data_IF_003412887399
#
_entry.id   IF_003412887399
#
_cell.length_a   1.000
_cell.length_b   1.000
_cell.length_c   1.000
_cell.angle_alpha   90.00
_cell.angle_beta   90.00
_cell.angle_gamma   90.00
#
_symmetry.space_group_name_H-M   'P 1'
#
loop_
_entity.id
_entity.type
_entity.pdbx_description
1 polymer ?
#
# COMPACT_ATOMS: atom_id res chain seq x y z
N UNK A 1 2.88 -8.42 6.28
CA UNK A 1 4.22 -7.33 7.29
C UNK A 1 4.12 -5.96 6.34
N UNK A 2 4.22 -5.05 7.74
CA UNK A 2 4.91 -4.15 6.30
C UNK A 2 6.40 -3.75 6.82
N UNK A 3 7.34 -3.05 5.45
CA UNK A 3 8.81 -3.46 5.59
C UNK A 3 9.05 -1.87 5.14
N UNK A 4 8.38 -1.44 4.14
CA UNK A 4 8.58 0.28 3.70
C UNK A 4 7.33 0.63 3.75
N UNK A 5 6.94 2.13 3.67
CA UNK A 5 5.70 2.90 2.74
C UNK A 5 6.48 4.10 2.71
N UNK A 6 6.22 5.11 1.20
CA UNK A 6 6.71 6.10 1.02
C UNK A 6 5.46 6.81 0.06
N UNK A 7 5.77 8.37 0.45
CA UNK A 7 4.60 9.09 -0.25
C UNK A 7 5.01 10.32 -0.38
N UNK A 8 4.93 11.15 -2.01
CA UNK A 8 5.04 12.43 -2.61
C UNK A 8 3.91 12.88 -2.91
N UNK A 9 4.35 13.99 -2.46
CA UNK A 9 2.90 15.05 -3.03
C UNK A 9 2.07 14.94 -2.50
N UNK A 10 1.45 14.94 -1.29
CA UNK A 10 0.12 14.71 -0.74
C UNK A 10 0.18 15.53 0.55
N UNK A 11 -0.89 16.24 0.74
CA UNK A 11 -1.51 17.17 1.72
C UNK A 11 -0.30 18.37 1.98
N UNK A 12 0.01 18.16 3.16
CA UNK A 12 1.28 18.81 3.78
C UNK A 12 2.84 18.44 2.95
N UNK A 13 2.45 17.40 2.81
CA UNK A 13 3.93 16.39 2.35
C UNK A 13 4.46 17.01 0.98
N UNK A 14 5.41 17.68 0.59
CA UNK A 14 6.25 18.00 -0.64
C UNK A 14 6.65 16.85 -1.52
N UNK A 15 8.24 16.96 -0.59
CA UNK A 15 9.10 15.68 -1.22
C UNK A 15 8.96 14.58 -0.47
N UNK A 16 9.14 13.17 -0.77
CA UNK A 16 9.35 11.71 -0.66
C UNK A 16 9.41 11.55 0.43
N UNK A 17 8.23 11.41 1.76
CA UNK A 17 8.07 10.85 3.04
C UNK A 17 8.30 9.27 2.86
N UNK A 18 9.39 9.13 3.95
CA UNK A 18 9.59 7.58 3.75
C UNK A 18 9.52 7.06 5.18
N UNK A 19 8.29 5.78 5.78
CA UNK A 19 8.58 5.26 6.81
C UNK A 19 9.39 3.82 6.72
N UNK A 20 10.12 3.79 7.26
CA UNK A 20 10.87 1.99 7.20
C UNK A 20 10.77 1.43 8.48
N UNK A 21 10.21 0.47 8.55
CA UNK A 21 10.45 -1.10 9.61
C UNK A 21 11.73 -1.56 9.46
N UNK A 22 12.79 -1.56 9.06
CA UNK A 22 13.58 -1.67 8.68
C UNK A 22 14.92 -1.57 10.12
N UNK A 23 15.57 -2.77 10.66
CA UNK A 23 16.01 -2.18 12.38
C UNK A 23 17.10 -1.35 12.14
N UNK A 24 17.54 -0.71 12.51
CA UNK A 24 18.77 0.27 12.60
C UNK A 24 20.13 -0.47 13.60
N UNK A 25 21.24 -0.18 12.94
CA UNK A 25 22.80 -1.41 13.14
C UNK A 25 22.82 -1.15 14.57
N UNK A 26 21.52 -0.64 15.37
CA UNK A 26 21.90 -0.74 16.95
C UNK A 26 21.27 -2.44 17.39
N UNK A 27 22.34 -3.33 18.52
CA UNK A 27 22.56 -4.04 18.78
C UNK A 27 21.28 -4.77 20.31
N UNK A 28 21.25 -3.28 20.88
CA UNK A 28 20.17 -3.38 22.05
C UNK A 28 18.66 -4.11 21.34
N UNK A 29 18.39 -5.12 22.46
CA UNK A 29 16.84 -5.60 21.98
C UNK A 29 16.44 -6.55 20.34
N UNK A 30 17.57 -6.82 19.96
CA UNK A 30 17.50 -8.25 19.17
C UNK A 30 16.77 -9.27 19.10
N UNK A 31 16.32 -9.60 20.03
CA UNK A 31 15.64 -10.47 20.80
C UNK A 31 13.75 -9.74 20.43
N UNK A 32 13.57 -8.59 20.17
CA UNK A 32 12.31 -7.62 19.83
C UNK A 32 12.24 -7.68 17.94
N UNK A 33 13.26 -7.93 17.49
CA UNK A 33 13.56 -7.87 16.03
C UNK A 33 13.00 -9.11 15.59
N UNK A 34 12.34 -9.33 14.12
CA UNK A 34 11.36 -9.96 13.50
C UNK A 34 12.22 -10.18 11.95
N UNK A 35 11.79 -11.54 11.33
CA UNK A 35 12.90 -11.75 10.48
C UNK A 35 12.01 -12.57 9.72
N UNK A 36 11.21 -12.01 9.07
CA UNK A 36 10.16 -12.65 7.54
C UNK A 36 11.10 -13.56 6.59
N UNK A 37 12.22 -12.93 6.22
CA UNK A 37 12.81 -14.12 5.10
C UNK A 37 14.34 -14.70 5.68
N UNK A 38 14.71 -14.44 7.03
CA UNK A 38 15.70 -14.99 7.76
C UNK A 38 16.73 -14.43 7.97
N UNK A 39 16.66 -13.24 6.77
CA UNK A 39 17.66 -12.04 6.44
C UNK A 39 17.89 -10.88 6.84
N UNK A 40 16.58 -10.31 6.60
CA UNK A 40 16.30 -8.59 6.75
C UNK A 40 15.93 -9.04 8.39
N UNK A 41 15.87 -8.04 9.57
CA UNK A 41 15.53 -7.59 10.65
C UNK A 41 14.69 -6.40 10.52
N UNK A 42 13.40 -6.28 10.86
CA UNK A 42 12.55 -5.66 11.26
C UNK A 42 12.14 -5.08 12.50
N UNK A 43 11.63 -3.80 12.53
CA UNK A 43 10.87 -3.48 14.06
C UNK A 43 9.63 -4.27 14.05
N UNK A 44 9.09 -4.57 14.80
CA UNK A 44 7.81 -4.60 15.09
C UNK A 44 6.53 -3.93 15.02
N UNK A 45 7.09 -2.36 15.76
CA UNK A 45 6.72 -1.00 16.40
C UNK A 45 7.55 0.22 15.86
N UNK A 46 6.76 0.80 15.63
CA UNK A 46 7.27 2.68 15.17
C UNK A 46 6.42 3.51 15.62
N UNK A 47 7.23 4.42 16.48
CA UNK A 47 6.18 5.35 16.95
C UNK A 47 7.03 6.54 15.73
N UNK A 48 5.98 7.50 15.83
CA UNK A 48 6.64 8.89 14.87
C UNK A 48 6.08 10.23 15.99
N UNK A 49 7.19 10.96 16.04
CA UNK A 49 6.91 12.43 17.22
C UNK A 49 7.55 13.54 15.91
N UNK A 50 7.14 14.54 16.38
CA UNK A 50 6.99 16.00 15.91
C UNK A 50 6.27 16.69 16.69
N UNK A 51 6.46 18.17 16.38
CA UNK A 51 5.73 19.50 16.53
C UNK A 51 4.29 19.46 15.96
N UNK A 52 3.29 20.29 16.27
CA UNK A 52 1.91 19.82 15.91
C UNK A 52 2.26 20.38 14.74
N UNK A 53 1.28 20.21 13.86
CA UNK A 53 0.72 20.57 12.60
C UNK A 53 2.54 19.85 11.49
N UNK A 54 3.25 19.06 12.16
CA UNK A 54 4.73 18.76 11.11
C UNK A 54 3.98 17.57 9.99
N UNK A 55 2.97 17.31 10.00
CA UNK A 55 2.61 16.17 8.75
C UNK A 55 2.53 14.94 9.19
N UNK A 56 3.01 14.32 10.48
CA UNK A 56 2.91 13.01 10.90
C UNK A 56 1.80 12.45 11.05
N UNK A 57 0.30 12.86 10.84
CA UNK A 57 -0.80 12.02 10.74
C UNK A 57 -0.66 12.46 9.33
N UNK A 58 -0.58 13.03 7.92
CA UNK A 58 -0.80 13.26 7.25
C UNK A 58 0.08 12.05 5.96
N UNK A 59 1.00 11.54 6.90
CA UNK A 59 1.96 10.22 6.24
C UNK A 59 1.30 8.65 6.38
N UNK A 60 0.42 8.79 7.71
CA UNK A 60 -0.56 7.49 8.53
C UNK A 60 -1.64 8.07 7.23
N UNK A 61 -2.36 9.18 6.84
CA UNK A 61 -3.42 9.39 6.09
C UNK A 61 -3.44 8.76 4.90
N UNK A 62 -2.38 8.85 4.28
CA UNK A 62 -1.58 8.65 3.23
C UNK A 62 -1.55 6.95 3.13
N UNK A 63 -1.12 5.97 3.72
CA UNK A 63 -1.21 4.51 4.00
C UNK A 63 -2.48 3.92 4.12
N UNK A 64 -3.60 4.92 4.47
CA UNK A 64 -5.22 4.82 4.66
C UNK A 64 -5.43 4.87 3.62
N UNK A 65 -4.99 6.35 2.88
CA UNK A 65 -5.76 6.39 1.49
C UNK A 65 -5.44 5.43 0.60
N UNK A 66 -3.87 4.79 0.38
CA UNK A 66 -3.74 3.89 -0.48
C UNK A 66 -4.36 2.84 -0.15
N UNK A 67 -4.90 2.32 0.82
CA UNK A 67 -5.95 1.03 1.33
C UNK A 67 -7.10 1.36 0.76
N UNK A 68 -7.48 2.52 0.94
CA UNK A 68 -9.01 2.66 0.57
C UNK A 68 -9.09 3.07 -0.56
N UNK A 69 -8.00 3.62 -1.37
CA UNK A 69 -7.90 3.10 -2.90
C UNK A 69 -8.15 1.22 -3.45
N UNK A 70 -6.72 0.87 -3.04
CA UNK A 70 -7.00 -0.92 -3.61
C UNK A 70 -8.52 -1.20 -2.88
N UNK A 71 -8.87 -1.53 -1.86
CA UNK A 71 -10.26 -2.25 -1.16
C UNK A 71 -10.79 -2.11 -0.91
N UNK A 72 -11.14 -0.45 -0.38
CA UNK A 72 -11.94 0.14 0.28
C UNK A 72 -12.95 1.18 0.32
N UNK A 73 -13.14 2.46 0.23
CA UNK A 73 -14.30 3.56 -0.55
C UNK A 73 -13.81 3.49 -1.72
N UNK A 74 -12.53 4.03 -2.07
CA UNK A 74 -12.24 4.23 -3.41
C UNK A 74 -12.00 3.24 -4.88
N UNK A 75 -11.89 2.27 -4.31
CA UNK A 75 -11.41 1.10 -5.15
C UNK A 75 -12.11 0.58 -6.12
N UNK A 76 -13.98 1.18 -6.30
CA UNK A 76 -14.35 1.12 -7.31
C UNK A 76 -14.82 1.90 -7.77
N UNK A 77 -14.50 2.95 -8.17
CA UNK A 77 -14.88 4.37 -8.98
C UNK A 77 -15.56 4.07 -10.56
N UNK A 78 -17.07 5.00 -10.23
CA UNK A 78 -17.46 5.29 -11.91
C UNK A 78 -16.45 5.77 -12.65
N UNK A 79 -16.71 5.16 -14.20
CA UNK A 79 -15.83 6.47 -14.89
C UNK A 79 -16.19 7.48 -15.23
N UNK A 80 -14.95 8.40 -15.03
CA UNK A 80 -15.20 9.74 -15.04
C UNK A 80 -15.10 10.73 -13.51
N UNK A 81 -15.32 9.79 -12.34
CA UNK A 81 -15.51 9.74 -11.06
C UNK A 81 -13.92 10.64 -10.69
N UNK A 82 -14.23 11.50 -9.66
CA UNK A 82 -12.87 12.34 -9.46
C UNK A 82 -12.03 10.80 -8.26
N UNK A 83 -10.78 11.26 -8.89
CA UNK A 83 -10.09 10.74 -7.33
C UNK A 83 -9.86 11.41 -6.56
N UNK A 84 -9.38 10.79 -5.14
CA UNK A 84 -9.19 11.75 -3.55
C UNK A 84 -7.90 11.87 -3.98
N UNK A 85 -7.72 12.69 -4.98
CA UNK A 85 -6.71 13.40 -4.79
C UNK A 85 -6.11 14.85 -3.81
N UNK A 86 -5.63 15.17 -3.06
CA UNK A 86 -5.20 16.02 -2.32
C UNK A 86 -3.36 16.64 -2.34
N UNK A 87 -3.37 17.07 -3.41
CA UNK A 87 -1.73 17.56 -4.00
C UNK A 87 -1.25 18.17 -2.75
N UNK A 88 0.28 18.49 -2.56
CA UNK A 88 0.67 19.65 -1.61
C UNK A 88 0.57 21.36 -2.71
N UNK A 89 -0.49 21.75 -1.65
CA UNK A 89 -0.66 23.39 -2.58
C UNK A 89 0.58 24.26 -2.62
N UNK A 90 1.11 24.29 -2.07
CA UNK A 90 2.31 25.35 -2.74
C UNK A 90 3.55 24.97 -3.86
N UNK A 91 2.74 24.66 -4.43
CA UNK A 91 3.76 24.27 -5.98
C UNK A 91 3.39 25.20 -7.01
N UNK A 92 4.45 25.73 -7.81
CA UNK A 92 4.24 26.25 -8.94
C UNK A 92 3.92 25.54 -10.20
N UNK A 93 2.70 26.40 -10.25
CA UNK A 93 1.54 25.50 -11.82
C UNK A 93 1.73 24.17 -12.18
N UNK A 94 2.72 23.44 -12.55
CA UNK A 94 2.69 21.91 -12.11
C UNK A 94 2.17 21.40 -11.53
N UNK A 95 0.40 20.72 -11.74
CA UNK A 95 0.09 19.91 -10.82
C UNK A 95 0.73 18.10 -11.20
N UNK A 96 1.94 18.03 -9.94
CA UNK A 96 2.88 16.67 -9.71
C UNK A 96 1.30 16.14 -9.05
N UNK A 97 1.55 14.53 -9.33
CA UNK A 97 0.78 13.18 -9.16
C UNK A 97 1.09 13.03 -7.73
N UNK A 98 0.20 12.42 -6.97
CA UNK A 98 0.42 11.94 -5.89
C UNK A 98 0.80 10.75 -5.91
N UNK A 99 1.82 10.29 -5.61
CA UNK A 99 2.91 8.75 -5.64
C UNK A 99 2.27 8.43 -4.21
N UNK A 100 2.27 7.11 -4.24
CA UNK A 100 2.40 6.15 -2.91
C UNK A 100 2.51 4.78 -3.49
N UNK A 101 3.27 4.35 -2.39
CA UNK A 101 4.55 2.98 -2.78
C UNK A 101 4.50 2.09 -1.45
N UNK A 102 4.23 1.03 -1.08
CA UNK A 102 4.22 0.26 0.03
C UNK A 102 5.41 -0.74 -0.45
N UNK A 103 5.87 -1.58 0.36
CA UNK A 103 7.31 -2.68 0.48
C UNK A 103 6.65 -3.42 1.65
N UNK A 104 6.46 -4.67 1.07
CA UNK A 104 6.04 -5.47 2.54
C UNK A 104 5.97 -7.14 2.29
N UNK A 105 5.69 -8.21 3.43
CA UNK A 105 5.95 -9.59 3.27
C UNK A 105 4.38 -9.82 3.54
N UNK A 106 3.87 -10.56 2.59
CA UNK A 106 2.92 -11.46 2.26
C UNK A 106 2.80 -13.30 2.13
N UNK A 107 2.64 -14.19 3.23
CA UNK A 107 2.72 -15.61 3.05
C UNK A 107 4.86 -15.84 2.45
N UNK A 108 5.23 -15.15 3.20
CA UNK A 108 6.69 -15.49 3.13
C UNK A 108 6.88 -14.61 1.70
N UNK A 109 6.40 -14.06 1.00
CA UNK A 109 6.91 -13.39 -0.34
C UNK A 109 7.05 -11.85 0.03
N UNK A 110 8.25 -11.13 -0.57
CA UNK A 110 8.23 -9.75 -0.73
C UNK A 110 7.88 -9.48 -1.67
N UNK A 111 6.70 -8.31 -1.38
CA UNK A 111 6.47 -7.14 -2.32
C UNK A 111 6.50 -5.87 -2.90
N UNK A 112 6.47 -5.33 -4.11
CA UNK A 112 6.96 -3.74 -4.01
C UNK A 112 5.55 -3.88 -4.79
N UNK A 113 4.30 -2.46 -4.13
CA UNK A 113 3.26 -2.08 -4.79
C UNK A 113 3.75 -0.80 -4.84
N UNK A 114 3.59 0.15 -6.15
CA UNK A 114 3.57 1.67 -6.04
C UNK A 114 2.37 1.89 -7.17
N UNK A 115 1.83 2.96 -7.41
CA UNK A 115 0.84 3.76 -8.07
C UNK A 115 1.40 5.24 -7.87
N UNK A 116 0.78 6.06 -8.76
CA UNK A 116 0.51 7.37 -9.06
C UNK A 116 -0.47 7.98 -9.49
N UNK A 117 -1.25 9.04 -9.49
CA UNK A 117 -2.36 9.29 -9.43
C UNK A 117 -2.84 11.26 -8.96
N UNK A 118 -3.70 11.06 -10.52
CA UNK A 118 -3.65 12.99 -10.05
C UNK A 118 -5.66 12.66 -9.55
N UNK A 119 -6.50 13.86 -10.03
CA UNK A 119 -8.03 13.94 -9.96
C UNK A 119 -8.90 12.95 -10.86
N UNK A 120 -8.01 13.21 -12.14
CA UNK A 120 -8.82 12.12 -13.12
C UNK A 120 -8.29 10.86 -13.20
N UNK A 121 -7.22 10.24 -13.00
CA UNK A 121 -6.94 9.20 -13.44
C UNK A 121 -5.26 8.83 -12.67
N UNK A 122 -5.12 7.28 -12.67
CA UNK A 122 -4.04 6.66 -12.43
C UNK A 122 -3.21 7.04 -13.26
N UNK A 123 -1.94 7.33 -13.41
CA UNK A 123 -0.78 7.85 -14.08
C UNK A 123 -0.13 6.57 -14.31
N UNK A 124 0.66 6.12 -13.12
CA UNK A 124 1.52 4.74 -13.37
C UNK A 124 0.77 3.86 -11.83
N UNK A 125 1.23 2.58 -12.14
CA UNK A 125 0.73 1.44 -11.52
C UNK A 125 1.83 0.27 -11.90
N UNK A 126 2.60 -0.44 -10.30
CA UNK A 126 3.27 -1.08 -10.56
C UNK A 126 3.25 -2.07 -9.55
N UNK A 127 3.42 -3.37 -9.50
CA UNK A 127 3.73 -4.45 -8.90
C UNK A 127 5.31 -5.38 -9.21
N UNK A 128 5.63 -5.61 -8.52
CA UNK A 128 7.00 -6.24 -8.48
C UNK A 128 6.97 -7.27 -7.02
N UNK A 129 7.09 -8.75 -7.15
CA UNK A 129 7.32 -9.67 -6.10
C UNK A 129 8.97 -10.71 -5.97
N UNK A 130 9.10 -11.16 -5.07
CA UNK A 130 10.44 -11.60 -5.01
C UNK A 130 10.22 -13.43 -4.77
N UNK A 131 9.48 -14.46 -5.56
CA UNK A 131 9.20 -15.13 -4.74
C UNK A 131 10.49 -16.35 -4.39
N UNK A 132 11.57 -15.91 -4.83
CA UNK A 132 12.56 -17.01 -4.95
C UNK A 132 13.76 -16.33 -4.42
N UNK A 133 13.41 -15.20 -4.08
CA UNK A 133 14.41 -13.87 -3.28
C UNK A 133 14.95 -13.22 -4.73
N UNK A 134 14.44 -13.48 -5.83
CA UNK A 134 14.78 -12.29 -6.83
C UNK A 134 13.97 -11.73 -7.43
N UNK A 135 14.28 -10.56 -7.48
CA UNK A 135 12.63 -10.00 -8.26
C UNK A 135 12.45 -10.17 -9.54
N UNK A 136 11.58 -9.99 -9.35
CA UNK A 136 10.40 -10.55 -10.64
C UNK A 136 9.09 -9.07 -10.64
N UNK A 137 8.47 -8.86 -12.02
CA UNK A 137 7.71 -7.63 -12.17
C UNK A 137 6.82 -8.57 -12.42
N UNK A 138 5.29 -8.36 -11.96
CA UNK A 138 4.09 -9.20 -11.99
C UNK A 138 3.50 -8.31 -13.02
N UNK A 139 3.29 -6.89 -12.84
CA UNK A 139 2.80 -5.94 -13.77
C UNK A 139 3.38 -4.69 -13.78
N UNK A 140 3.41 -3.81 -14.88
CA UNK A 140 3.83 -2.42 -14.90
C UNK A 140 2.79 -1.65 -15.96
N UNK A 141 2.17 -0.04 -15.49
CA UNK A 141 1.23 0.29 -15.97
C UNK A 141 2.05 1.55 -16.33
N UNK A 142 1.48 2.38 -17.34
CA UNK A 142 2.02 3.92 -17.72
C UNK A 142 0.74 4.28 -18.43
N UNK A 143 -0.33 4.75 -17.32
CA UNK A 143 -1.63 5.34 -17.92
C UNK A 143 -2.48 4.04 -18.68
N UNK A 144 -2.27 4.09 -20.29
CA UNK A 144 -3.15 2.53 -20.56
C UNK A 144 -2.46 1.51 -20.98
N UNK A 145 -1.12 1.79 -20.88
CA UNK A 145 0.10 1.04 -21.50
C UNK A 145 0.25 0.34 -20.68
N UNK A 146 0.42 -1.21 -20.20
CA UNK A 146 0.86 -2.62 -19.76
C UNK A 146 1.82 -2.94 -19.84
N UNK A 147 2.78 -3.49 -19.33
CA UNK A 147 3.67 -4.88 -19.24
C UNK A 147 3.55 -5.56 -18.35
N UNK A 148 3.74 -6.66 -19.32
CA UNK A 148 3.39 -8.02 -18.07
C UNK A 148 4.23 -9.22 -18.32
N UNK A 149 4.47 -9.97 -17.38
CA UNK A 149 5.46 -11.28 -17.48
C UNK A 149 4.97 -12.39 -17.75
N UNK A 150 4.07 -12.70 -17.01
CA UNK A 150 3.40 -14.26 -16.93
C UNK A 150 1.78 -13.84 -16.86
N UNK A 151 1.35 -15.24 -17.68
CA UNK A 151 -0.51 -14.60 -18.04
C UNK A 151 -0.79 -13.58 -19.11
N UNK A 152 0.25 -13.26 -20.14
CA UNK A 152 0.18 -12.36 -20.46
C UNK A 152 -1.22 -11.78 -21.41
N UNK A 153 -1.59 -12.94 -22.10
CA UNK A 153 -2.90 -12.68 -22.82
C UNK A 153 -4.16 -12.40 -21.80
N UNK A 154 -4.41 -13.02 -20.88
CA UNK A 154 -4.97 -13.02 -19.36
C UNK A 154 -5.44 -11.67 -18.87
N UNK A 155 -4.17 -11.33 -18.76
CA UNK A 155 -3.61 -9.94 -18.03
C UNK A 155 -4.02 -8.73 -18.71
N UNK A 156 -3.57 -8.90 -20.31
CA UNK A 156 -4.33 -8.01 -21.25
C UNK A 156 -5.55 -7.58 -21.35
N UNK A 157 -6.53 -9.09 -21.26
CA UNK A 157 -8.11 -8.86 -21.34
C UNK A 157 -8.26 -8.18 -20.09
N UNK A 158 -8.06 -8.51 -19.40
CA UNK A 158 -8.55 -7.56 -17.56
C UNK A 158 -8.15 -5.90 -17.07
N UNK A 159 -6.75 -6.06 -18.39
CA UNK A 159 -6.10 -4.63 -18.46
C UNK A 159 -7.35 -3.36 -19.16
N UNK A 160 -7.68 -4.01 -20.43
CA UNK A 160 -8.59 -3.49 -21.61
C UNK A 160 -10.25 -3.56 -20.82
N UNK A 161 -10.51 -3.78 -19.80
CA UNK A 161 -11.85 -3.48 -18.97
C UNK A 161 -11.40 -2.70 -17.36
N UNK A 162 -10.20 -2.12 -17.05
CA UNK A 162 -9.77 -1.39 -15.99
C UNK A 162 -9.68 -0.14 -17.02
N UNK A 163 -11.19 1.10 -15.97
CA UNK A 163 -11.13 2.17 -16.78
C UNK A 163 -9.90 2.89 -16.31
N UNK A 164 -9.70 4.07 -16.76
CA UNK A 164 -8.62 4.96 -16.40
C UNK A 164 -8.22 5.56 -14.79
N UNK A 165 -9.51 5.46 -14.37
CA UNK A 165 -9.24 6.06 -12.33
C UNK A 165 -9.23 4.89 -11.53
N UNK A 166 -9.12 3.55 -12.42
CA UNK A 166 -8.80 2.45 -11.10
C UNK A 166 -7.57 1.85 -11.15
N UNK A 167 -7.32 1.56 -10.39
CA UNK A 167 -6.62 0.83 -10.57
C UNK A 167 -6.26 -0.68 -10.52
N UNK A 168 -5.48 -1.25 -11.84
CA UNK A 168 -5.29 -2.34 -12.01
C UNK A 168 -5.27 -3.99 -10.67
N UNK A 169 -4.36 -3.29 -9.89
CA UNK A 169 -4.64 -4.38 -8.68
C UNK A 169 -5.85 -4.98 -8.13
N UNK A 170 -6.88 -3.71 -8.18
CA UNK A 170 -8.10 -3.97 -7.61
C UNK A 170 -8.87 -4.96 -9.28
N UNK A 171 -9.04 -4.40 -10.46
CA UNK A 171 -9.76 -4.87 -11.27
C UNK A 171 -9.26 -6.25 -11.46
N UNK A 172 -7.77 -6.66 -11.45
CA UNK A 172 -7.78 -8.03 -11.72
C UNK A 172 -8.42 -8.55 -10.53
N UNK A 173 -8.04 -8.41 -9.11
CA UNK A 173 -8.34 -9.18 -8.42
C UNK A 173 -9.97 -9.67 -8.28
N UNK A 174 -11.02 -8.71 -8.94
CA UNK A 174 -12.07 -9.41 -8.68
C UNK A 174 -12.81 -9.90 -10.33
N UNK A 175 -11.68 -10.43 -10.96
CA UNK A 175 -11.46 -11.07 -12.13
C UNK A 175 -10.59 -12.65 -11.29
N UNK A 176 -10.31 -12.51 -10.15
CA UNK A 176 -9.71 -13.71 -9.65
C UNK A 176 -8.77 -14.24 -10.38
N UNK A 177 -7.65 -12.88 -10.46
CA UNK A 177 -6.06 -13.28 -11.11
C UNK A 177 -5.12 -13.51 -10.02
N UNK A 178 -4.63 -14.59 -10.75
CA UNK A 178 -4.34 -15.80 -9.50
C UNK A 178 -2.73 -14.45 -9.04
N UNK A 179 -2.11 -13.96 -10.15
CA UNK A 179 -0.69 -13.15 -9.95
C UNK A 179 -0.99 -12.31 -8.77
N UNK A 180 -1.77 -11.22 -9.31
CA UNK A 180 -2.07 -10.47 -8.49
C UNK A 180 -2.89 -10.46 -7.02
N UNK A 181 -3.84 -11.81 -6.48
CA UNK A 181 -4.51 -12.01 -5.56
C UNK A 181 -3.86 -11.33 -4.25
N UNK A 182 -2.19 -12.41 -3.82
CA UNK A 182 -1.64 -12.21 -2.93
C UNK A 182 -1.88 -10.82 -2.28
N UNK A 183 -1.09 -10.28 -3.67
CA UNK A 183 -0.76 -8.63 -3.19
C UNK A 183 -2.15 -7.78 -2.63
N UNK A 184 -3.41 -7.72 -3.13
CA UNK A 184 -4.42 -7.84 -2.54
C UNK A 184 -5.04 -7.99 -1.68
N UNK A 185 -4.84 -9.27 -1.07
CA UNK A 185 -5.06 -9.71 0.25
C UNK A 185 -4.24 -9.34 1.61
N UNK A 186 -3.36 -8.76 1.33
CA UNK A 186 -2.03 -8.19 2.46
C UNK A 186 -2.98 -6.74 2.80
N UNK A 187 -3.47 -5.88 1.69
CA UNK A 187 -4.15 -4.80 2.02
C UNK A 187 -5.35 -4.98 2.38
N UNK A 188 -6.05 -6.14 2.31
CA UNK A 188 -7.33 -6.21 2.87
C UNK A 188 -7.16 -7.31 3.96
N UNK A 189 -6.44 -7.36 4.48
CA UNK A 189 -6.49 -8.53 5.74
C UNK A 189 -5.61 -7.85 6.58
N UNK A 190 -4.20 -7.58 6.17
CA UNK A 190 -2.75 -7.46 6.77
C UNK A 190 -3.00 -5.40 7.39
N UNK A 191 -3.09 -4.54 6.61
CA UNK A 191 -3.62 -3.29 6.44
C UNK A 191 -4.75 -2.75 7.32
N UNK A 192 -4.89 -2.30 8.52
CA UNK A 192 -5.83 -1.77 9.29
C UNK A 192 -5.40 -0.18 9.89
N UNK A 193 -6.20 0.75 9.93
CA UNK A 193 -6.28 1.73 10.43
C UNK A 193 -7.20 1.75 11.93
N UNK A 194 -6.53 2.32 13.20
CA UNK A 194 -7.16 2.83 14.15
C UNK A 194 -7.69 4.07 14.27
N UNK A 195 -8.50 4.75 14.74
CA UNK A 195 -8.48 6.08 15.05
C UNK A 195 -9.04 5.99 16.47
N UNK A 196 -8.53 6.62 17.61
CA UNK A 196 -8.38 6.38 18.92
C UNK A 196 -10.31 7.06 19.24
N UNK A 197 -10.43 7.99 18.38
CA UNK A 197 -12.07 8.38 18.43
C UNK A 197 -12.99 7.53 17.83
N UNK A 198 -12.85 6.44 16.99
CA UNK A 198 -13.56 4.98 16.49
C UNK A 198 -13.62 4.00 16.80
N UNK A 199 -12.95 3.82 18.09
CA UNK A 199 -12.82 2.72 18.37
C UNK A 199 -13.89 1.55 19.35
N UNK A 200 -14.75 1.24 18.26
CA UNK A 200 -16.23 0.66 18.61
C UNK A 200 -15.63 -0.65 19.83
N UNK A 201 -16.27 -0.65 20.29
CA UNK A 201 -16.02 -1.65 21.65
C UNK A 201 -16.38 -3.47 20.83
N UNK A 202 -16.91 -3.26 19.73
CA UNK A 202 -16.73 -4.91 19.19
C UNK A 202 -15.37 -5.19 18.52
N UNK A 203 -14.55 -4.53 18.27
CA UNK A 203 -13.26 -4.41 17.37
C UNK A 203 -12.68 -5.14 18.97
N UNK A 204 -12.31 -4.32 20.47
CA UNK A 204 -11.78 -4.68 21.01
C UNK A 204 -12.53 -6.45 21.68
N UNK A 205 -13.53 -6.51 21.76
CA UNK A 205 -14.47 -7.98 22.14
C UNK A 205 -13.68 -8.97 20.95
N UNK A 206 -13.94 -8.50 19.80
CA UNK A 206 -13.25 -9.61 18.75
C UNK A 206 -11.75 -9.96 18.99
N UNK A 207 -11.18 -8.73 18.71
CA UNK A 207 -9.41 -9.04 19.28
C UNK A 207 -9.29 -9.83 20.62
N UNK A 208 -9.94 -9.85 21.74
CA UNK A 208 -9.93 -10.43 22.74
C UNK A 208 -10.41 -11.85 23.00
N UNK A 209 -11.26 -12.06 22.20
CA UNK A 209 -12.24 -13.71 21.78
C UNK A 209 -10.68 -14.20 20.69
N UNK A 210 -10.37 -13.67 19.56
CA UNK A 210 -9.04 -14.03 19.11
C UNK A 210 -7.91 -14.63 19.73
N UNK A 211 -7.46 -13.83 20.81
CA UNK A 211 -6.50 -14.12 21.93
C UNK A 211 -6.73 -15.12 22.58
N UNK A 212 -7.60 -14.95 23.32
CA UNK A 212 -8.58 -16.31 23.78
C UNK A 212 -8.71 -17.87 22.96
N UNK A 213 -8.28 -17.73 21.61
CA UNK A 213 -8.25 -18.76 21.13
C UNK A 213 -7.08 -19.82 20.98
N UNK A 214 -5.98 -18.56 20.69
CA UNK A 214 -4.74 -19.29 20.65
C UNK A 214 -3.81 -19.65 21.81
N UNK A 215 -4.53 -19.75 22.90
CA UNK A 215 -4.26 -20.36 23.93
C UNK A 215 -4.80 -21.86 24.63
N UNK A 216 -5.27 -22.35 24.13
CA UNK A 216 -5.51 -23.65 24.03
C UNK A 216 -5.07 -24.93 23.05
#
# INVERSE_FOLDING_TARGET
>A
MLLQFSVTHHRSIKNTAVISMKAAADKSMKECLITPDGKKKIVPVMAIYGANAAGKSNVIHALLLMREMVCGNYAKPLKGEELPYEPFAFVDEQIEPTALEVIYYYEGIKYAYGFSFNNERIISEYLYHWPNGREALIFNREKDQYEFRESVQEQLTLAGRTSENRLYLTSSNEWNCVQTENAYLWFQKNLRGLVATGISNEITIDAIRKDRKSVV
#
